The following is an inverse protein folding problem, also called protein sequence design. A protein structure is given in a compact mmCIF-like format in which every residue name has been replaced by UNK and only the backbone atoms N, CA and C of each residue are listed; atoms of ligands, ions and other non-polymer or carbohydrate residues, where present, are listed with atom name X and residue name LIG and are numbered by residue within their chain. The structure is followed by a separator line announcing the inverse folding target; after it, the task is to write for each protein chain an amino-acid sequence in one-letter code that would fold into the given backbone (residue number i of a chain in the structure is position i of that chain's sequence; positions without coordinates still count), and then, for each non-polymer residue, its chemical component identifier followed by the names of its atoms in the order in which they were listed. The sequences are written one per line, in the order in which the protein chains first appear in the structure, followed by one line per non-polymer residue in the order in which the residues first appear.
data_IF_162017280202
#
_entry.id   IF_162017280202
#
_cell.length_a   1.000
_cell.length_b   1.000
_cell.length_c   1.000
_cell.angle_alpha   90.00
_cell.angle_beta   90.00
_cell.angle_gamma   90.00
#
_symmetry.space_group_name_H-M   'P 1'
#
loop_
_entity.id
_entity.type
_entity.pdbx_description
1 polymer ?
#
# COMPACT_ATOMS: atom_id res chain seq x y z
N UNK A 1 -20.98 36.79 -51.13
CA UNK A 1 -20.99 36.50 -49.56
C UNK A 1 -21.11 35.23 -49.18
N UNK A 2 -19.66 34.67 -49.12
CA UNK A 2 -18.91 33.74 -48.32
C UNK A 2 -19.56 33.05 -47.01
N UNK A 3 -19.94 32.30 -46.92
CA UNK A 3 -19.99 31.54 -45.66
C UNK A 3 -18.97 30.69 -45.41
N UNK A 4 -17.84 31.02 -44.37
CA UNK A 4 -17.00 30.22 -43.57
C UNK A 4 -18.05 29.63 -42.71
N UNK A 5 -17.38 28.15 -42.95
CA UNK A 5 -18.08 26.82 -41.50
C UNK A 5 -16.93 27.47 -40.41
N UNK A 6 -17.17 27.03 -39.62
CA UNK A 6 -16.53 26.97 -38.08
C UNK A 6 -15.93 25.53 -37.96
N UNK A 7 -14.68 24.93 -38.33
CA UNK A 7 -14.43 23.84 -37.72
C UNK A 7 -14.29 23.75 -35.96
N UNK A 8 -15.10 22.45 -35.39
CA UNK A 8 -14.90 22.67 -34.16
C UNK A 8 -13.67 21.53 -34.08
N UNK A 9 -13.21 21.58 -33.55
CA UNK A 9 -11.89 20.93 -32.73
C UNK A 9 -12.26 19.99 -32.01
N UNK A 10 -12.82 19.23 -31.53
CA UNK A 10 -13.04 18.21 -30.75
C UNK A 10 -11.82 17.51 -29.66
N UNK A 11 -11.07 18.36 -29.10
CA UNK A 11 -10.09 17.49 -27.78
C UNK A 11 -10.55 16.37 -27.08
N UNK A 12 -10.02 15.51 -28.28
CA UNK A 12 -10.27 13.78 -27.53
C UNK A 12 -8.96 14.05 -26.16
N UNK A 13 -10.02 14.01 -25.02
CA UNK A 13 -9.17 13.60 -23.88
C UNK A 13 -9.07 12.13 -23.89
N UNK A 14 -7.80 11.30 -24.29
CA UNK A 14 -7.48 10.24 -23.95
C UNK A 14 -7.13 9.40 -22.26
N UNK A 15 -8.13 9.41 -21.78
CA UNK A 15 -7.83 8.72 -20.17
C UNK A 15 -7.35 7.31 -20.55
N UNK A 16 -6.33 7.07 -20.10
CA UNK A 16 -5.29 6.48 -20.00
C UNK A 16 -5.68 5.38 -18.82
N UNK A 17 -6.89 4.40 -19.27
CA UNK A 17 -7.28 3.04 -18.13
C UNK A 17 -6.35 2.11 -17.80
N UNK A 18 -5.31 2.65 -17.37
CA UNK A 18 -4.27 1.18 -16.67
C UNK A 18 -5.17 -0.21 -15.83
N UNK A 19 -4.94 -0.79 -16.68
CA UNK A 19 -5.43 -2.05 -16.78
C UNK A 19 -5.18 -2.12 -15.14
N UNK A 20 -5.78 -2.97 -14.04
CA UNK A 20 -5.28 -3.45 -12.93
C UNK A 20 -4.67 -5.05 -12.85
N UNK A 21 -3.55 -5.16 -12.71
CA UNK A 21 -3.22 -6.33 -12.85
C UNK A 21 -4.44 -7.87 -12.40
N UNK A 22 -4.57 -8.57 -13.18
CA UNK A 22 -5.22 -9.68 -12.63
C UNK A 22 -4.99 -10.58 -11.61
N UNK A 23 -5.70 -10.85 -10.79
CA UNK A 23 -5.83 -11.48 -9.79
C UNK A 23 -5.25 -13.11 -10.03
N UNK A 24 -4.05 -13.64 -10.26
CA UNK A 24 -3.97 -15.13 -10.28
C UNK A 24 -4.78 -15.76 -9.26
N UNK A 25 -5.13 -17.33 -9.34
CA UNK A 25 -5.34 -18.51 -8.95
C UNK A 25 -4.24 -18.51 -7.12
N UNK A 26 -4.10 -18.01 -6.69
CA UNK A 26 -3.06 -18.36 -4.75
C UNK A 26 -3.38 -19.85 -5.10
N UNK A 27 -4.07 -20.44 -5.21
CA UNK A 27 -3.75 -22.39 -4.79
C UNK A 27 -3.07 -22.26 -6.25
N UNK A 28 -2.91 -21.96 -7.49
CA UNK A 28 -2.03 -22.44 -8.43
C UNK A 28 -0.76 -22.14 -7.82
N UNK A 29 -0.31 -20.90 -7.91
CA UNK A 29 0.79 -20.22 -7.40
C UNK A 29 1.98 -20.82 -5.85
N UNK A 30 0.55 -21.39 -4.66
CA UNK A 30 1.28 -22.40 -3.88
C UNK A 30 1.87 -23.49 -4.00
N UNK A 31 1.04 -24.14 -5.19
CA UNK A 31 1.70 -25.86 -5.92
C UNK A 31 2.75 -25.45 -6.51
N UNK A 32 3.22 -24.47 -7.23
CA UNK A 32 4.45 -25.04 -8.28
C UNK A 32 5.53 -24.26 -7.18
N UNK A 33 5.54 -23.17 -6.63
CA UNK A 33 6.50 -22.77 -5.45
C UNK A 33 6.79 -24.80 -4.64
N UNK A 34 5.89 -24.95 -3.51
CA UNK A 34 6.03 -26.19 -3.02
C UNK A 34 6.59 -27.45 -3.99
N UNK A 35 6.17 -27.75 -5.04
CA UNK A 35 6.93 -28.47 -5.74
C UNK A 35 8.43 -28.57 -6.51
N UNK A 36 9.22 -27.65 -6.37
CA UNK A 36 10.23 -26.84 -6.88
C UNK A 36 11.29 -27.09 -5.47
N UNK A 37 10.57 -26.47 -4.25
CA UNK A 37 11.26 -26.59 -3.61
C UNK A 37 11.59 -28.57 -2.73
N UNK A 38 10.30 -29.22 -2.78
CA UNK A 38 10.54 -30.50 -2.79
C UNK A 38 11.26 -31.18 -3.60
N UNK A 39 11.18 -31.33 -4.74
CA UNK A 39 11.98 -31.65 -5.95
C UNK A 39 13.37 -31.75 -5.83
N UNK A 40 14.12 -30.45 -5.22
CA UNK A 40 16.03 -29.45 -5.28
C UNK A 40 16.08 -29.20 -3.95
N UNK A 41 17.21 -29.90 -3.46
CA UNK A 41 17.77 -29.52 -2.38
C UNK A 41 19.19 -28.13 -1.95
N UNK A 42 18.67 -27.49 -3.39
CA UNK A 42 20.16 -26.99 -3.29
C UNK A 42 19.39 -25.00 -2.65
N UNK A 43 18.30 -25.61 -2.15
CA UNK A 43 17.21 -24.26 -1.30
C UNK A 43 18.27 -24.63 0.18
N UNK A 44 19.23 -25.42 0.82
CA UNK A 44 19.52 -25.01 2.04
C UNK A 44 21.04 -24.74 2.15
N UNK A 45 21.90 -24.03 1.01
CA UNK A 45 23.35 -23.36 1.48
C UNK A 45 23.21 -22.06 1.83
N UNK A 46 21.72 -21.42 1.50
CA UNK A 46 21.66 -19.90 1.16
C UNK A 46 20.25 -19.49 2.24
N UNK A 47 20.06 -20.12 3.06
CA UNK A 47 18.29 -20.23 3.16
C UNK A 47 18.45 -19.28 4.43
N UNK A 48 17.43 -17.97 4.13
CA UNK A 48 16.85 -17.37 5.52
C UNK A 48 15.87 -18.04 5.82
N UNK A 49 16.08 -17.59 7.18
CA UNK A 49 14.58 -17.60 7.79
C UNK A 49 13.38 -17.35 7.40
N UNK A 50 13.35 -16.10 6.27
CA UNK A 50 12.40 -15.78 5.61
C UNK A 50 13.19 -15.66 4.03
N UNK A 51 12.49 -15.79 2.99
CA UNK A 51 12.58 -15.40 1.77
C UNK A 51 11.49 -14.86 0.91
N UNK A 52 11.62 -13.66 0.70
CA UNK A 52 10.71 -12.93 0.13
C UNK A 52 11.00 -12.56 -1.21
N UNK A 53 9.54 -13.03 -2.19
CA UNK A 53 9.78 -12.69 -3.73
C UNK A 53 10.09 -10.78 -3.58
N UNK A 54 9.65 -10.07 -3.17
CA UNK A 54 9.98 -8.79 -3.16
C UNK A 54 10.23 -8.36 -1.70
N UNK A 55 11.15 -6.96 -1.60
CA UNK A 55 11.63 -6.30 -0.57
C UNK A 55 11.59 -5.01 -1.33
N UNK A 56 10.93 -3.99 -0.34
CA UNK A 56 10.46 -2.23 0.09
C UNK A 56 11.09 -1.96 0.76
N UNK A 57 11.83 -0.90 0.80
CA UNK A 57 12.13 0.24 2.02
C UNK A 57 11.15 1.25 1.52
N UNK A 58 10.67 1.88 2.33
CA UNK A 58 10.01 3.07 1.78
C UNK A 58 10.05 4.34 2.99
N UNK A 59 10.77 5.70 2.35
CA UNK A 59 11.48 6.48 3.61
C UNK A 59 9.39 7.49 3.56
N UNK A 60 8.54 7.88 4.49
CA UNK A 60 7.99 8.05 4.42
C UNK A 60 7.74 10.09 5.35
N UNK A 61 7.76 10.85 4.59
CA UNK A 61 7.98 12.29 5.37
C UNK A 61 6.35 12.91 5.36
N UNK A 62 6.26 14.14 5.74
CA UNK A 62 5.24 14.97 6.00
C UNK A 62 4.90 15.60 4.93
N UNK A 63 5.44 16.26 3.96
CA UNK A 63 5.70 16.68 2.87
C UNK A 63 4.88 16.11 1.61
N UNK A 64 4.65 14.69 2.20
CA UNK A 64 4.10 13.88 0.73
C UNK A 64 2.56 13.70 1.24
N UNK A 65 2.14 14.06 2.12
CA UNK A 65 0.66 13.74 2.69
C UNK A 65 -0.60 14.65 1.54
N UNK A 66 -1.46 13.78 1.18
CA UNK A 66 -2.32 13.88 0.34
C UNK A 66 -3.60 13.78 1.26
N UNK A 67 -4.62 14.62 1.24
CA UNK A 67 -6.11 14.03 1.75
C UNK A 67 -6.80 13.55 1.02
N UNK A 68 -7.69 12.82 1.43
CA UNK A 68 -9.05 12.10 0.78
C UNK A 68 -9.50 12.91 -0.32
N UNK A 69 -9.95 14.15 -0.13
CA UNK A 69 -10.38 14.77 -1.45
C UNK A 69 -9.34 15.46 -2.58
N UNK A 70 -8.07 14.92 -2.37
CA UNK A 70 -6.90 15.25 -3.56
C UNK A 70 -6.17 16.26 -3.49
N UNK A 71 -6.21 17.31 -1.84
CA UNK A 71 -5.29 18.31 -2.00
C UNK A 71 -4.38 17.72 -0.63
N UNK A 72 -2.31 17.82 -1.86
CA UNK A 72 -1.75 17.83 -1.24
C UNK A 72 -1.51 19.04 0.80
N UNK A 73 -1.41 18.31 1.63
CA UNK A 73 -1.64 19.35 3.16
C UNK A 73 -0.48 19.21 4.17
N UNK A 74 -0.08 19.69 4.69
CA UNK A 74 1.11 19.18 5.46
C UNK A 74 0.74 17.65 6.68
N UNK A 75 1.87 16.95 6.89
CA UNK A 75 1.71 16.02 7.79
C UNK A 75 1.82 17.11 8.85
N UNK A 76 2.50 15.58 10.18
CA UNK A 76 3.17 16.46 11.20
C UNK A 76 4.75 16.67 11.29
N UNK A 77 4.98 18.22 11.76
CA UNK A 77 5.92 18.71 11.30
C UNK A 77 7.22 17.65 12.57
N UNK A 78 8.45 17.37 12.36
CA UNK A 78 9.35 16.71 12.44
C UNK A 78 9.24 15.16 12.10
N UNK A 79 7.91 14.93 11.73
CA UNK A 79 7.83 13.59 11.75
C UNK A 79 8.58 12.79 10.63
N UNK A 80 9.05 11.40 10.64
CA UNK A 80 9.80 10.60 9.94
C UNK A 80 9.66 9.20 9.89
N UNK A 81 9.22 8.23 8.72
CA UNK A 81 9.46 6.85 8.91
C UNK A 81 9.93 6.38 7.90
N UNK A 82 10.73 4.65 8.68
CA UNK A 82 10.89 4.01 7.54
C UNK A 82 10.35 2.84 8.04
N UNK A 83 9.68 2.59 6.80
CA UNK A 83 8.55 1.20 6.39
C UNK A 83 9.88 0.48 5.38
N UNK A 84 9.75 -1.10 6.05
CA UNK A 84 10.29 -1.72 5.55
C UNK A 84 8.95 -3.26 4.97
N UNK A 85 9.22 -4.03 3.88
CA UNK A 85 8.40 -4.39 3.78
C UNK A 85 9.06 -5.50 3.18
N UNK A 86 8.54 -7.23 3.12
CA UNK A 86 9.11 -8.61 2.77
C UNK A 86 7.92 -9.33 2.20
N UNK A 87 7.66 -9.43 0.74
CA UNK A 87 6.31 -9.76 0.17
C UNK A 87 6.62 -11.19 -0.47
N UNK A 88 6.09 -12.09 0.46
CA UNK A 88 5.69 -13.25 0.07
C UNK A 88 4.43 -13.60 -1.50
N UNK A 89 4.29 -14.58 -2.84
CA UNK A 89 3.61 -13.72 -3.38
C UNK A 89 2.71 -15.25 -3.20
N UNK A 90 3.04 -16.26 -3.67
CA UNK A 90 2.54 -17.54 -3.14
C UNK A 90 1.76 -17.74 -1.71
N UNK A 91 2.16 -17.32 -0.36
CA UNK A 91 1.70 -17.35 0.44
C UNK A 91 0.83 -15.77 0.76
N UNK A 92 0.75 -14.91 -0.38
CA UNK A 92 -0.28 -13.78 0.03
C UNK A 92 -0.01 -13.03 1.23
N UNK A 93 1.16 -13.02 1.60
CA UNK A 93 1.88 -12.59 2.94
C UNK A 93 2.77 -11.50 2.58
N UNK A 94 2.63 -10.47 3.98
CA UNK A 94 3.35 -9.26 3.65
C UNK A 94 4.05 -9.23 5.30
N UNK A 95 5.65 -9.04 5.81
CA UNK A 95 6.08 -9.09 6.64
C UNK A 95 6.60 -7.53 6.44
N UNK A 96 6.35 -6.85 7.54
CA UNK A 96 6.98 -5.62 8.06
C UNK A 96 7.79 -5.31 9.32
N UNK A 97 8.58 -4.02 9.07
CA UNK A 97 9.01 -3.44 9.94
C UNK A 97 9.46 -1.80 10.00
N UNK A 98 8.57 -1.21 10.88
CA UNK A 98 8.16 -0.17 10.57
C UNK A 98 8.37 0.48 11.66
N UNK A 99 8.99 1.95 11.45
CA UNK A 99 9.77 2.33 12.36
C UNK A 99 9.38 4.19 12.29
N UNK A 100 8.75 4.72 13.11
CA UNK A 100 8.10 5.71 13.10
C UNK A 100 8.90 6.96 14.02
N UNK A 101 9.66 8.32 13.99
CA UNK A 101 10.01 8.75 14.74
C UNK A 101 9.68 10.22 14.60
N UNK A 102 9.15 11.36 15.64
CA UNK A 102 8.29 12.42 15.87
C UNK A 102 7.00 12.23 15.73
N UNK A 103 6.01 11.18 15.25
CA UNK A 103 4.84 10.84 15.40
C UNK A 103 4.56 11.13 16.66
N UNK A 104 3.56 11.92 17.03
CA UNK A 104 3.07 12.25 18.40
C UNK A 104 1.59 12.24 18.92
N UNK A 105 1.27 11.86 19.56
CA UNK A 105 -0.23 11.67 20.10
C UNK A 105 -0.75 10.32 19.60
N UNK A 106 -2.12 9.91 19.75
CA UNK A 106 -3.26 9.11 19.67
C UNK A 106 -3.43 8.38 18.12
N UNK A 107 -3.22 7.26 18.09
CA UNK A 107 -3.23 7.16 16.21
C UNK A 107 -5.07 7.01 16.06
N UNK A 108 -4.96 7.64 15.11
CA UNK A 108 -6.73 7.26 14.67
C UNK A 108 -6.77 7.75 13.13
N UNK A 109 -8.11 6.66 13.12
CA UNK A 109 -8.25 6.25 11.92
C UNK A 109 -9.63 5.89 11.09
N UNK A 110 -10.29 5.98 10.20
CA UNK A 110 -11.53 5.40 10.30
C UNK A 110 -11.39 3.76 9.66
N UNK A 111 -10.32 3.25 9.53
CA UNK A 111 -10.08 1.70 9.33
C UNK A 111 -9.54 1.07 10.62
N UNK A 112 -9.75 -0.02 10.55
CA UNK A 112 -8.93 -1.02 11.77
C UNK A 112 -7.84 -0.50 12.72
N UNK A 113 -7.35 -0.08 11.95
CA UNK A 113 -5.75 0.79 12.78
C UNK A 113 -5.40 2.22 11.58
N UNK A 114 -4.18 2.78 12.18
CA UNK A 114 -3.93 3.92 11.21
C UNK A 114 -2.70 3.69 10.42
N UNK A 115 -2.29 2.85 10.21
CA UNK A 115 -0.92 2.74 9.62
C UNK A 115 -1.40 1.54 8.43
N UNK A 116 -0.89 1.76 6.67
CA UNK A 116 -1.57 1.16 6.34
C UNK A 116 -0.47 1.24 4.73
N UNK A 117 -0.92 0.40 4.06
CA UNK A 117 -1.00 0.40 2.15
C UNK A 117 -1.41 0.82 1.93
N UNK A 118 -2.39 1.84 0.91
CA UNK A 118 -2.67 2.59 0.40
C UNK A 118 -2.43 2.02 -1.42
N UNK A 119 -3.24 1.51 -2.06
CA UNK A 119 -3.18 1.69 -3.68
C UNK A 119 -3.59 3.10 -4.44
N UNK A 120 -2.51 4.05 -4.78
CA UNK A 120 -2.63 5.15 -5.82
C UNK A 120 -0.95 5.34 -6.55
N UNK A 121 -1.01 5.70 -7.19
CA UNK A 121 -0.01 6.51 -7.37
C UNK A 121 0.51 7.72 -6.72
N UNK A 122 2.01 8.18 -7.15
CA UNK A 122 2.14 9.48 -6.49
C UNK A 122 1.29 10.38 -6.51
N UNK A 123 0.96 11.52 -5.68
CA UNK A 123 0.54 12.52 -5.27
C UNK A 123 -1.58 12.17 -6.22
N UNK A 124 -1.72 10.81 -5.60
CA UNK A 124 -3.08 10.85 -5.67
C UNK A 124 -3.43 10.01 -4.17
N UNK A 125 -4.83 10.38 -3.52
CA UNK A 125 -5.58 9.41 -2.94
C UNK A 125 -5.96 8.25 -3.29
N UNK A 126 -6.27 7.47 -2.30
CA UNK A 126 -6.66 5.78 -2.77
C UNK A 126 -7.31 5.31 -1.80
N UNK A 127 -7.77 3.99 -1.76
CA UNK A 127 -8.43 3.18 -1.27
C UNK A 127 -6.97 2.23 -0.05
N UNK A 128 -7.09 2.10 1.51
CA UNK A 128 -6.30 1.51 2.14
C UNK A 128 -6.47 -0.18 1.44
N UNK A 129 -5.41 -0.90 1.48
CA UNK A 129 -5.32 -2.40 1.00
C UNK A 129 -4.59 -3.58 2.07
N UNK A 130 -4.27 -2.39 3.13
CA UNK A 130 -2.97 -2.83 4.21
C UNK A 130 -3.26 -2.22 5.61
N UNK A 131 -3.89 -2.72 6.90
CA UNK A 131 -4.24 -2.10 7.99
C UNK A 131 -2.71 -2.99 8.63
N UNK A 132 -1.75 -2.57 8.81
CA UNK A 132 -0.96 -2.81 9.85
C UNK A 132 -1.15 -2.05 11.21
N UNK A 133 -0.74 -3.27 12.70
CA UNK A 133 -0.52 -2.75 13.88
C UNK A 133 -0.15 -1.51 14.27
N UNK A 134 -0.25 -0.59 14.52
CA UNK A 134 0.43 1.31 14.74
C UNK A 134 1.50 1.00 15.89
N UNK A 135 2.54 1.09 15.49
CA UNK A 135 3.97 1.42 15.72
C UNK A 135 3.68 1.95 17.50
N UNK A 136 4.03 1.40 17.91
CA UNK A 136 4.28 1.50 20.15
C UNK A 136 5.65 2.20 20.18
N UNK A 137 5.65 2.39 21.35
CA UNK A 137 6.57 3.22 22.10
C UNK A 137 6.90 4.51 22.00
N UNK A 138 8.54 5.70 22.74
CA UNK A 138 8.03 6.54 23.01
C UNK A 138 8.26 7.39 21.42
N UNK A 139 7.83 8.68 21.66
CA UNK A 139 7.54 9.42 20.27
C UNK A 139 8.98 9.62 19.24
N UNK A 140 10.29 9.46 20.17
CA UNK A 140 11.19 9.57 19.39
C UNK A 140 11.39 8.56 18.31
N UNK A 141 10.78 7.25 18.77
CA UNK A 141 11.13 5.88 18.30
C UNK A 141 9.97 4.76 18.10
N UNK A 142 8.70 5.07 17.64
CA UNK A 142 7.74 3.88 17.44
C UNK A 142 8.10 3.05 16.43
N UNK A 143 7.92 1.71 17.24
CA UNK A 143 7.73 0.50 16.17
C UNK A 143 6.75 -0.47 15.52
N UNK A 144 7.02 -0.99 14.77
CA UNK A 144 5.57 -2.45 14.65
C UNK A 144 6.30 -3.39 13.62
N UNK A 145 6.42 -4.42 13.88
CA UNK A 145 6.79 -5.41 13.34
C UNK A 145 5.80 -6.94 13.60
N UNK A 146 6.23 -7.66 12.30
CA UNK A 146 5.06 -8.90 12.49
C UNK A 146 5.14 -9.12 10.50
N UNK A 147 4.25 -10.11 10.32
CA UNK A 147 3.27 -10.10 8.61
C UNK A 147 1.90 -10.41 8.99
N UNK A 148 1.30 -10.15 7.98
CA UNK A 148 0.13 -10.38 8.13
C UNK A 148 -0.07 -11.14 6.32
N UNK A 149 -1.08 -12.18 6.80
CA UNK A 149 -1.64 -13.09 5.97
C UNK A 149 -3.20 -12.79 5.49
N UNK A 150 -2.78 -12.57 4.04
CA UNK A 150 -4.45 -12.76 3.34
C UNK A 150 -5.24 -13.71 3.58
N UNK A 151 -6.59 -13.49 3.33
CA UNK A 151 -7.42 -12.59 2.82
C UNK A 151 -7.23 -11.44 3.74
N UNK A 152 -6.85 -9.90 3.06
CA UNK A 152 -6.88 -8.62 4.14
C UNK A 152 -8.07 -7.94 4.74
N UNK A 153 -8.15 -7.38 5.58
CA UNK A 153 -9.07 -6.59 5.95
C UNK A 153 -8.95 -5.15 6.59
N UNK A 154 -9.58 -4.35 6.10
CA UNK A 154 -9.66 -2.53 6.51
C UNK A 154 -10.39 -1.93 7.30
N UNK A 155 -12.17 -2.51 7.39
CA UNK A 155 -12.52 -2.01 8.10
C UNK A 155 -13.85 -1.28 7.44
N UNK A 156 -13.07 -0.43 6.24
CA UNK A 156 -14.11 0.34 5.38
C UNK A 156 -14.69 -0.12 3.90
N UNK A 157 -16.16 -0.18 4.10
CA UNK A 157 -16.24 -0.47 3.20
C UNK A 157 -16.59 0.28 1.52
N UNK A 158 -16.39 -0.70 0.70
CA UNK A 158 -16.67 0.62 -0.72
C UNK A 158 -18.10 0.71 -0.81
N UNK A 159 -18.36 1.36 -1.79
CA UNK A 159 -20.00 1.44 -2.80
C UNK A 159 -20.37 0.42 -3.87
N UNK A 160 -19.43 -0.82 -3.42
CA UNK A 160 -20.18 -1.49 -4.28
C UNK A 160 -22.19 -2.45 -3.39
N UNK A 161 -22.36 -3.09 -4.68
CA UNK A 161 -23.34 -3.85 -4.24
C UNK A 161 -23.58 -5.19 -4.15
N UNK A 162 -23.06 -6.24 -3.31
CA UNK A 162 -23.61 -5.50 -2.10
C UNK A 162 -22.24 -4.93 -1.09
N UNK A 163 -22.22 -4.26 -0.45
CA UNK A 163 -21.03 -3.61 -0.03
C UNK A 163 -20.23 -4.63 0.22
N UNK A 164 -18.63 -4.31 0.16
CA UNK A 164 -17.55 -5.18 0.43
C UNK A 164 -16.44 -4.39 0.76
N UNK A 165 -15.34 -5.21 1.90
CA UNK A 165 -14.26 -4.41 2.50
C UNK A 165 -13.40 -4.01 1.29
N UNK A 166 -12.66 -2.33 1.63
CA UNK A 166 -11.56 -1.90 0.65
C UNK A 166 -10.86 -3.15 0.26
N UNK A 167 -10.27 -4.11 1.24
CA UNK A 167 -9.44 -4.94 0.88
C UNK A 167 -9.91 -6.75 0.34
N UNK A 168 -11.16 -6.33 0.42
CA UNK A 168 -11.62 -7.33 -0.44
C UNK A 168 -11.05 -7.65 -1.96
N UNK A 169 -10.59 -8.89 -2.15
CA UNK A 169 -10.15 -9.46 -3.21
C UNK A 169 -8.42 -8.70 -3.31
N UNK A 170 -8.05 -8.13 -2.86
CA UNK A 170 -6.79 -7.60 -2.55
C UNK A 170 -5.67 -8.72 -2.64
N UNK A 171 -4.91 -8.81 -3.11
CA UNK A 171 -3.48 -9.64 -3.12
C UNK A 171 -2.27 -9.17 -3.42
N UNK A 172 -1.23 -9.62 -2.22
CA UNK A 172 0.09 -9.25 -2.33
C UNK A 172 0.96 -8.93 -4.04
N UNK A 173 -0.04 -9.73 -4.65
CA UNK A 173 1.22 -9.70 -5.68
C UNK A 173 0.78 -8.20 -6.69
N UNK A 174 -0.03 -7.82 -6.44
CA UNK A 174 -0.54 -6.09 -6.67
C UNK A 174 0.43 -5.38 -6.52
N UNK A 175 0.82 -5.49 -5.66
CA UNK A 175 2.34 -4.51 -5.15
C UNK A 175 3.40 -4.85 -5.75
N UNK A 176 3.75 -6.07 -6.33
CA UNK A 176 5.11 -6.90 -6.43
C UNK A 176 5.14 -6.04 -8.32
N UNK A 177 3.77 -6.33 -8.72
CA UNK A 177 3.29 -5.72 -10.18
C UNK A 177 4.05 -4.43 -10.59
N UNK A 178 3.18 -3.52 -9.90
CA UNK A 178 3.02 -2.21 -9.57
C UNK A 178 3.73 -1.19 -8.66
N UNK A 179 5.00 -1.42 -7.79
CA UNK A 179 4.98 -0.45 -6.75
C UNK A 179 4.55 0.67 -6.38
N UNK A 180 5.12 1.52 -7.86
CA UNK A 180 4.91 2.81 -7.93
C UNK A 180 3.25 3.16 -7.74
N UNK A 181 2.16 1.84 -7.86
CA UNK A 181 1.08 2.34 -7.99
C UNK A 181 0.35 2.59 -6.13
N UNK A 182 1.11 2.02 -5.14
CA UNK A 182 0.96 2.39 -3.92
C UNK A 182 1.77 3.17 -2.70
N UNK A 183 1.24 3.63 -1.96
CA UNK A 183 1.88 4.05 -0.81
C UNK A 183 1.72 4.04 0.69
N UNK A 184 2.86 3.72 1.51
CA UNK A 184 2.40 4.16 2.79
C UNK A 184 2.53 5.14 3.77
N UNK A 185 1.58 5.52 5.01
CA UNK A 185 1.41 6.02 5.86
C UNK A 185 0.89 5.69 7.37
N UNK A 186 0.97 7.03 7.78
CA UNK A 186 0.69 6.88 9.46
C UNK A 186 -0.32 8.06 9.81
N UNK A 187 -1.33 7.97 10.38
CA UNK A 187 -2.06 8.72 11.09
C UNK A 187 -2.44 9.26 12.53
N UNK A 188 -2.16 10.00 13.08
CA UNK A 188 -2.78 10.28 14.38
C UNK A 188 -4.08 11.32 14.43
N UNK A 189 -4.74 11.49 15.53
CA UNK A 189 -6.03 12.14 15.83
C UNK A 189 -5.86 13.84 15.52
N UNK A 190 -4.57 14.38 15.61
CA UNK A 190 -4.11 15.76 15.06
C UNK A 190 -3.52 15.76 13.98
N UNK A 191 -3.54 14.76 13.12
CA UNK A 191 -3.13 14.19 11.39
C UNK A 191 -3.97 13.56 10.80
N UNK A 192 -5.06 13.35 10.82
CA UNK A 192 -5.85 12.77 10.35
C UNK A 192 -5.71 12.35 8.75
N UNK A 193 -5.36 13.40 7.55
CA UNK A 193 -5.08 13.21 6.74
C UNK A 193 -3.44 12.35 6.66
N UNK A 194 -3.11 12.26 7.96
CA UNK A 194 -1.92 11.45 7.61
C UNK A 194 -0.27 12.37 8.24
N UNK A 195 0.12 11.64 9.14
CA UNK A 195 1.26 12.25 9.90
C UNK A 195 2.57 12.30 9.07
N UNK A 196 2.43 11.05 8.74
CA UNK A 196 3.67 11.02 7.04
C UNK A 196 3.27 10.41 5.55
N UNK A 197 3.76 10.06 4.89
CA UNK A 197 3.55 9.57 3.98
C UNK A 197 4.34 8.93 3.11
N UNK A 198 4.59 8.16 2.35
CA UNK A 198 5.96 7.51 1.41
C UNK A 198 5.65 6.72 0.12
N UNK A 199 5.80 7.22 -1.21
CA UNK A 199 5.73 6.48 -2.38
C UNK A 199 6.51 5.06 -2.01
N UNK A 200 5.68 4.07 -2.23
CA UNK A 200 6.28 2.24 -2.97
C UNK A 200 7.29 2.59 -4.35
N UNK A 201 8.30 1.91 -4.18
CA UNK A 201 9.26 2.04 -5.56
C UNK A 201 9.97 0.67 -6.38
#
# INVERSE_FOLDING_TARGET
MHFSTPTIIALLSATLAVAAPTASDYKTDCQNDWADKWDNDSWEKDEKLFYFDAEYIVKATPDQVIATNGTAVPGQPGARGIFKYGINVAENTICYNITLSGVTGNYSSAAVTATHIHEAVKGKSGPPRLAFPNPTGPDSRRTSYGCLKGPFFVGINNNATPPADQAAGFHVRQIVANPSGFFTDSHTAMFTAGAVRGQLH
#
